data_IF_359835285458
#
_entry.id   IF_359835285458
#
_cell.length_a   1.000
_cell.length_b   1.000
_cell.length_c   1.000
_cell.angle_alpha   90.00
_cell.angle_beta   90.00
_cell.angle_gamma   90.00
#
_symmetry.space_group_name_H-M   'P 1'
#
loop_
_entity.id
_entity.type
_entity.pdbx_description
1 polymer ?
#
# COMPACT_ATOMS: atom_id res chain seq x y z
N UNK A 1 -15.89 1.96 -9.91
CA UNK A 1 -14.69 2.53 -8.78
C UNK A 1 -13.31 2.63 -8.80
N UNK A 2 -13.07 4.30 -9.23
CA UNK A 2 -11.97 4.21 -9.57
C UNK A 2 -10.62 3.61 -9.02
N UNK A 3 -9.42 3.28 -9.64
CA UNK A 3 -8.28 2.75 -8.97
C UNK A 3 -7.69 3.35 -7.81
N UNK A 4 -8.16 4.78 -7.73
CA UNK A 4 -7.21 5.36 -6.74
C UNK A 4 -7.89 5.06 -5.56
N UNK A 5 -8.89 4.62 -5.37
CA UNK A 5 -9.60 4.29 -3.93
C UNK A 5 -9.40 3.04 -3.73
N UNK A 6 -9.35 2.00 -4.45
CA UNK A 6 -8.98 0.41 -4.08
C UNK A 6 -7.70 0.56 -3.43
N UNK A 7 -6.50 1.45 -4.42
CA UNK A 7 -5.02 1.61 -3.86
C UNK A 7 -5.41 1.81 -2.39
N UNK A 8 -5.76 3.17 -2.02
CA UNK A 8 -5.80 4.01 -0.98
C UNK A 8 -6.41 2.93 -0.38
N UNK A 9 -7.84 2.36 -0.25
CA UNK A 9 -8.43 1.59 0.70
C UNK A 9 -7.15 0.27 1.17
N UNK A 10 -6.67 -0.46 -0.19
CA UNK A 10 -5.83 -1.11 0.31
C UNK A 10 -4.52 -1.10 0.65
N UNK A 11 -3.83 0.03 0.59
CA UNK A 11 -2.43 0.53 0.89
C UNK A 11 -2.61 1.11 2.62
N UNK A 12 -4.22 1.58 2.78
CA UNK A 12 -4.67 1.99 4.27
C UNK A 12 -4.58 0.46 5.03
N UNK A 13 -5.06 -0.48 4.32
CA UNK A 13 -5.49 -1.72 5.40
C UNK A 13 -3.79 -2.63 5.50
N UNK A 14 -3.07 -2.55 4.52
CA UNK A 14 -1.66 -2.57 4.36
C UNK A 14 -0.84 -2.28 6.03
N UNK A 15 -1.09 -1.09 6.06
CA UNK A 15 -0.09 -0.24 6.82
C UNK A 15 -0.88 -0.41 8.50
N UNK A 16 -2.19 -0.75 8.64
CA UNK A 16 -3.01 -1.01 9.83
C UNK A 16 -2.64 -2.32 10.03
N UNK A 17 -2.21 -2.99 9.39
CA UNK A 17 -2.09 -4.75 9.77
C UNK A 17 -0.52 -4.56 10.14
N UNK A 18 0.44 -4.02 9.38
CA UNK A 18 1.58 -3.68 10.03
C UNK A 18 1.76 -3.36 11.29
N UNK A 19 1.34 -2.19 11.62
CA UNK A 19 1.41 -1.63 13.04
C UNK A 19 0.51 -2.56 13.87
N UNK A 20 -0.74 -3.11 13.45
CA UNK A 20 -1.09 -4.37 14.25
C UNK A 20 -0.23 -5.60 14.82
N UNK A 21 0.42 -5.71 13.72
CA UNK A 21 1.30 -6.98 13.56
C UNK A 21 3.06 -6.70 14.42
N UNK A 22 3.13 -4.92 14.18
CA UNK A 22 4.00 -4.76 14.96
C UNK A 22 3.81 -4.76 16.57
N UNK A 23 2.97 -4.08 16.68
CA UNK A 23 2.13 -4.38 18.61
C UNK A 23 2.07 -5.72 19.51
N UNK A 24 1.72 -6.31 18.38
CA UNK A 24 1.42 -7.91 18.75
C UNK A 24 2.83 -8.57 18.89
N UNK A 25 4.01 -8.28 18.01
CA UNK A 25 5.27 -9.45 17.71
C UNK A 25 6.26 -8.97 17.89
N UNK A 26 7.13 -7.27 17.06
CA UNK A 26 8.35 -6.71 17.83
C UNK A 26 7.80 -5.62 17.40
N UNK A 27 8.60 -4.48 17.58
CA UNK A 27 9.03 -3.06 17.12
C UNK A 27 9.73 -3.07 15.97
N UNK A 28 10.43 -4.44 15.63
CA UNK A 28 10.77 -4.36 14.20
C UNK A 28 9.94 -4.16 13.04
N UNK A 29 8.60 -4.95 13.41
CA UNK A 29 7.50 -5.11 12.40
C UNK A 29 7.22 -3.85 11.38
N UNK A 30 7.63 -2.33 12.29
CA UNK A 30 7.25 -1.13 12.05
C UNK A 30 8.20 -0.78 10.31
N UNK A 31 9.21 -1.99 10.01
CA UNK A 31 9.87 -1.29 8.58
C UNK A 31 8.71 -1.74 7.43
N UNK A 32 7.90 -2.59 7.97
CA UNK A 32 7.18 -3.19 6.49
C UNK A 32 5.61 -1.67 6.38
N UNK A 33 5.36 -1.03 7.36
CA UNK A 33 3.85 -0.43 7.01
C UNK A 33 5.39 0.73 6.53
N UNK A 34 6.45 1.25 6.95
CA UNK A 34 7.44 2.36 7.05
C UNK A 34 7.72 2.11 5.00
N UNK A 35 7.79 1.35 4.85
CA UNK A 35 8.13 0.77 3.18
C UNK A 35 7.20 0.96 2.43
N UNK A 36 6.31 -0.07 2.69
CA UNK A 36 4.94 0.77 2.21
C UNK A 36 4.45 1.72 2.44
N UNK A 37 4.48 2.68 3.08
CA UNK A 37 4.16 3.91 3.52
C UNK A 37 5.33 4.70 2.63
N UNK A 38 6.56 4.48 2.25
CA UNK A 38 7.27 5.32 1.84
C UNK A 38 7.35 5.25 0.26
N UNK A 39 7.24 3.55 -0.37
CA UNK A 39 6.60 3.72 -1.57
C UNK A 39 5.28 4.42 -1.87
N UNK A 40 4.52 4.44 -1.21
CA UNK A 40 2.82 5.57 -1.43
C UNK A 40 3.21 6.77 -1.59
N UNK A 41 4.26 7.19 -0.91
CA UNK A 41 4.54 9.07 -0.87
C UNK A 41 5.54 8.75 -2.43
N UNK A 42 6.31 8.08 -2.82
CA UNK A 42 7.29 7.90 -3.92
C UNK A 42 6.15 8.14 -4.69
N UNK A 43 5.12 7.12 -4.80
CA UNK A 43 4.05 6.60 -6.11
C UNK A 43 3.14 8.31 -6.26
N UNK A 44 3.12 8.74 -5.17
CA UNK A 44 2.24 9.86 -4.74
C UNK A 44 2.88 11.74 -5.90
N UNK A 45 4.25 11.44 -6.06
CA UNK A 45 5.44 12.47 -6.55
C UNK A 45 5.56 11.45 -8.11
N UNK A 46 6.06 10.72 -8.13
CA UNK A 46 6.14 10.09 -9.28
C UNK A 46 5.49 8.87 -10.03
N UNK A 47 3.70 8.87 -10.03
CA UNK A 47 3.28 8.35 -10.16
C UNK A 47 3.36 6.98 -11.19
N UNK A 48 4.50 6.68 -9.83
CA UNK A 48 4.93 5.26 -9.82
C UNK A 48 4.48 4.11 -9.09
N UNK A 49 3.37 3.49 -8.69
CA UNK A 49 2.79 3.16 -7.92
C UNK A 49 2.86 1.05 -8.41
N UNK A 50 3.93 0.83 -7.14
CA UNK A 50 4.22 -0.74 -7.77
C UNK A 50 2.40 -1.23 -7.16
N UNK A 51 1.74 -0.84 -6.20
CA UNK A 51 0.22 -1.39 -5.87
C UNK A 51 -0.41 -1.04 -7.68
N UNK A 52 -0.44 0.00 -8.25
CA UNK A 52 -1.27 0.08 -9.06
C UNK A 52 -0.73 -0.95 -10.47
N UNK A 53 0.46 -1.39 -10.64
CA UNK A 53 0.37 -2.22 -11.53
C UNK A 53 0.41 -3.49 -11.32
N UNK A 54 0.59 -3.83 -9.63
CA UNK A 54 0.14 -5.30 -9.18
C UNK A 54 -1.35 -5.23 -9.65
N UNK A 55 -2.31 -4.38 -9.50
CA UNK A 55 -4.02 -4.00 -10.05
C UNK A 55 -4.10 -4.20 -11.24
N UNK A 56 -3.44 -3.56 -12.06
CA UNK A 56 -3.45 -3.93 -13.37
C UNK A 56 -3.10 -4.79 -13.89
N UNK A 57 -1.28 -5.55 -13.00
CA UNK A 57 -1.86 -6.91 -13.48
C UNK A 57 -2.61 -8.35 -13.22
N UNK A 58 -3.52 -8.09 -12.10
CA UNK A 58 -4.74 -8.69 -11.71
C UNK A 58 -5.89 -8.00 -12.56
N UNK A 59 -5.79 -7.22 -13.60
CA UNK A 59 -6.96 -7.13 -14.25
C UNK A 59 -8.24 -6.66 -13.85
N UNK A 60 -7.88 -5.61 -12.96
CA UNK A 60 -8.55 -4.39 -12.48
C UNK A 60 -8.59 -3.70 -13.77
N UNK A 61 -9.60 -3.66 -14.70
CA UNK A 61 -9.26 -2.47 -15.87
C UNK A 61 -10.40 -1.23 -14.88
N UNK A 62 -9.07 -0.06 -15.39
CA UNK A 62 -9.79 1.67 -14.86
C UNK A 62 -10.92 1.15 -15.96
N UNK A 63 -12.24 1.79 -15.52
CA UNK A 63 -13.66 2.78 -16.16
C UNK A 63 -13.30 3.74 -15.58
#
# INVERSE_FOLDING_TARGET
MKKEYIIRLVAGTLVLIGITLSYFVSNGWLFLPLFVGLNLVQSSFTGFCPLEMILDKIGVKNS
#
